data_IF_063609204028
#
_entry.id   IF_063609204028
#
_cell.length_a   1.000
_cell.length_b   1.000
_cell.length_c   1.000
_cell.angle_alpha   90.00
_cell.angle_beta   90.00
_cell.angle_gamma   90.00
#
_symmetry.space_group_name_H-M   'P 1'
#
loop_
_entity.id
_entity.type
_entity.pdbx_description
1 polymer ?
#
# COMPACT_ATOMS: atom_id res chain seq x y z
N UNK A 1 3.28 13.38 -8.06
CA UNK A 1 3.98 12.64 -7.15
C UNK A 1 3.41 13.13 -5.78
N UNK A 2 2.07 12.58 -5.38
CA UNK A 2 1.94 12.54 -4.04
C UNK A 2 1.59 11.18 -3.91
N UNK A 3 0.72 10.68 -4.53
CA UNK A 3 -0.09 9.49 -5.14
C UNK A 3 1.21 8.43 -4.44
N UNK A 4 2.27 8.51 -4.69
CA UNK A 4 3.06 7.43 -4.81
C UNK A 4 4.23 7.22 -3.14
N UNK A 5 4.21 8.44 -2.84
CA UNK A 5 4.73 8.23 -1.53
C UNK A 5 3.65 8.09 -0.64
N UNK A 6 2.39 7.90 -0.84
CA UNK A 6 1.42 7.35 0.27
C UNK A 6 1.25 5.75 -0.01
N UNK A 7 1.85 5.02 -0.92
CA UNK A 7 1.27 4.08 -0.84
C UNK A 7 2.55 3.00 -0.36
N UNK A 8 3.46 3.94 -0.36
CA UNK A 8 5.18 2.97 -0.43
C UNK A 8 5.10 1.97 -0.85
N UNK A 9 4.51 2.22 -2.52
CA UNK A 9 5.08 1.17 -3.69
C UNK A 9 6.90 0.39 -3.66
N UNK A 10 6.63 -0.92 -3.56
CA UNK A 10 8.28 -1.17 -3.75
C UNK A 10 7.82 -2.22 -5.07
N UNK A 11 7.83 -2.58 -5.98
CA UNK A 11 7.48 -3.31 -7.32
C UNK A 11 8.82 -3.83 -7.79
N UNK A 12 9.27 -5.63 -7.70
CA UNK A 12 10.30 -6.45 -7.73
C UNK A 12 9.75 -7.14 -9.18
N UNK A 13 10.03 -6.49 -10.45
CA UNK A 13 9.93 -7.13 -11.81
C UNK A 13 10.12 -8.75 -11.89
N UNK A 14 11.09 -8.91 -11.31
CA UNK A 14 11.51 -9.93 -11.74
C UNK A 14 11.22 -11.05 -10.75
N UNK A 15 10.77 -11.14 -9.81
CA UNK A 15 10.02 -11.66 -8.55
C UNK A 15 8.51 -11.71 -8.74
N UNK A 16 7.95 -11.05 -9.45
CA UNK A 16 6.69 -10.76 -9.72
C UNK A 16 6.09 -10.33 -8.09
N UNK A 17 6.51 -9.62 -7.14
CA UNK A 17 6.53 -9.72 -5.98
C UNK A 17 6.01 -7.58 -5.99
N UNK A 18 4.66 -7.25 -5.28
CA UNK A 18 4.69 -5.75 -5.28
C UNK A 18 4.05 -5.83 -3.48
N UNK A 19 5.44 -4.97 -2.87
CA UNK A 19 5.48 -4.93 -1.52
C UNK A 19 4.76 -3.67 -1.15
N UNK A 20 4.16 -3.15 -0.12
CA UNK A 20 3.13 -1.71 -0.02
C UNK A 20 3.01 -1.84 1.30
N UNK A 21 3.50 -0.30 1.54
CA UNK A 21 3.47 0.12 2.78
C UNK A 21 2.43 1.84 2.53
N UNK A 22 1.57 1.36 2.50
CA UNK A 22 0.63 2.15 2.64
C UNK A 22 -0.16 3.00 3.97
N UNK A 23 0.01 4.26 3.62
CA UNK A 23 -0.18 5.31 4.29
C UNK A 23 -1.15 6.23 4.19
N UNK A 24 -2.40 5.83 4.78
CA UNK A 24 -3.23 6.84 4.36
C UNK A 24 -3.45 8.02 5.58
N UNK A 25 -3.64 9.36 5.03
CA UNK A 25 -4.34 10.50 5.98
C UNK A 25 -5.27 10.18 6.23
N UNK A 26 -5.45 10.71 7.90
CA UNK A 26 -6.17 10.62 8.62
C UNK A 26 -8.16 10.77 7.75
N UNK A 27 -8.11 11.89 6.95
CA UNK A 27 -9.10 12.45 6.59
C UNK A 27 -9.81 11.42 5.26
N UNK A 28 -8.77 10.50 4.84
CA UNK A 28 -8.92 9.33 3.63
C UNK A 28 -9.49 8.07 4.58
N UNK A 29 -10.36 7.81 4.07
CA UNK A 29 -11.24 6.90 4.52
C UNK A 29 -10.72 5.66 3.39
N UNK A 30 -11.19 6.11 2.04
CA UNK A 30 -10.18 4.79 0.84
C UNK A 30 -9.80 5.50 -0.23
N UNK A 31 -8.99 4.34 -0.89
CA UNK A 31 -8.53 5.03 -2.55
C UNK A 31 -8.55 3.98 -2.98
N UNK A 32 -8.91 3.90 -4.38
CA UNK A 32 -8.86 3.19 -5.24
C UNK A 32 -8.00 2.89 -6.76
N UNK A 33 -7.30 2.15 -6.82
CA UNK A 33 -6.69 2.29 -7.82
C UNK A 33 -6.73 0.85 -8.70
N UNK A 34 -7.02 1.72 -9.67
CA UNK A 34 -8.03 0.63 -11.60
C UNK A 34 -6.54 1.10 -12.36
N UNK A 35 -6.61 -0.51 -13.14
CA UNK A 35 -5.81 -0.70 -14.28
C UNK A 35 -4.06 0.08 -13.71
N UNK A 36 -4.03 0.12 -12.68
CA UNK A 36 -2.08 0.37 -12.48
C UNK A 36 -1.28 -0.20 -13.19
N UNK A 37 -0.09 0.12 -14.26
CA UNK A 37 0.37 -0.67 -14.23
C UNK A 37 1.64 -0.98 -13.37
N UNK A 38 2.46 -2.10 -13.17
CA UNK A 38 3.59 -2.78 -12.44
C UNK A 38 3.81 -3.59 -12.97
N UNK A 39 5.57 -3.93 -13.33
CA UNK A 39 6.00 -4.71 -13.73
C UNK A 39 5.79 -5.69 -14.72
N UNK A 40 4.85 -4.48 -15.74
CA UNK A 40 4.03 -4.52 -17.10
C UNK A 40 2.69 -5.76 -16.85
N UNK A 41 2.76 -5.94 -15.60
CA UNK A 41 1.25 -6.35 -15.29
C UNK A 41 0.21 -5.42 -15.03
N UNK A 42 -1.01 -5.56 -15.25
CA UNK A 42 -1.85 -4.29 -14.51
C UNK A 42 -2.96 -5.08 -13.27
N UNK A 43 -2.90 -4.48 -12.46
CA UNK A 43 -3.34 -4.48 -11.14
C UNK A 43 -4.56 -3.67 -10.82
N UNK A 44 -5.38 -3.99 -9.53
CA UNK A 44 -6.61 -3.33 -9.33
C UNK A 44 -7.01 -3.76 -7.82
N UNK A 45 -6.47 -2.65 -7.31
CA UNK A 45 -6.74 -2.61 -5.57
C UNK A 45 -7.34 -1.45 -4.59
N UNK A 46 -7.48 -1.91 -3.60
CA UNK A 46 -8.44 -0.56 -2.70
C UNK A 46 -7.05 -0.55 -1.28
N UNK A 47 -7.30 0.35 -1.21
CA UNK A 47 -6.55 0.78 0.20
C UNK A 47 -7.54 1.11 1.22
N UNK A 48 -8.01 0.56 2.15
CA UNK A 48 -8.95 1.21 2.58
C UNK A 48 -8.69 1.55 4.70
N UNK A 49 -8.92 2.68 5.11
CA UNK A 49 -9.22 2.67 6.72
C UNK A 49 -9.94 1.61 7.23
N UNK A 50 -9.66 0.98 8.25
CA UNK A 50 -10.71 0.35 9.52
C UNK A 50 -10.01 0.87 10.81
N UNK A 51 -10.48 1.80 11.13
CA UNK A 51 -10.44 2.87 13.01
C UNK A 51 -9.03 2.96 12.56
N UNK A 52 -8.08 2.38 13.12
CA UNK A 52 -6.61 2.84 12.99
C UNK A 52 -5.57 1.60 12.16
N UNK A 53 -5.93 1.07 11.69
CA UNK A 53 -5.39 0.12 10.47
C UNK A 53 -5.64 0.31 8.69
N UNK A 54 -4.56 0.57 8.45
CA UNK A 54 -4.69 0.04 6.89
C UNK A 54 -4.98 -1.32 6.14
N UNK A 55 -5.85 -1.62 5.25
CA UNK A 55 -6.13 -2.46 4.53
C UNK A 55 -6.24 -2.50 3.22
N UNK A 56 -4.86 -3.54 2.33
CA UNK A 56 -5.39 -3.70 0.97
C UNK A 56 -5.99 -4.38 0.50
N UNK A 57 -7.07 -3.97 -0.15
CA UNK A 57 -7.84 -5.37 -0.76
C UNK A 57 -7.58 -5.10 -2.07
N UNK A 58 -7.12 -6.54 -2.41
CA UNK A 58 -6.39 -6.62 -3.95
C UNK A 58 -7.90 -7.45 -5.05
N UNK A 59 -8.29 -6.36 -5.79
CA UNK A 59 -9.45 -7.14 -6.78
C UNK A 59 -9.00 -7.94 -7.70
N UNK A 60 -7.56 -7.32 -8.32
CA UNK A 60 -7.06 -8.43 -9.46
C UNK A 60 -5.68 -8.05 -9.88
N UNK A 61 -4.65 -9.33 -9.20
CA UNK A 61 -3.20 -9.50 -9.01
C UNK A 61 -2.70 -8.82 -10.06
N UNK A 62 -3.17 -9.13 -10.98
CA UNK A 62 -2.26 -9.41 -12.67
C UNK A 62 -1.69 -10.45 -12.28
N UNK A 63 -1.48 -11.48 -12.06
CA UNK A 63 -0.58 -12.43 -11.96
C UNK A 63 0.73 -11.84 -11.34
N UNK A 64 0.53 -11.17 -9.96
CA UNK A 64 1.75 -10.71 -8.86
C UNK A 64 0.95 -11.09 -7.89
N UNK A 65 2.46 -11.04 -6.92
CA UNK A 65 2.10 -11.57 -5.57
C UNK A 65 2.27 -10.30 -4.70
N UNK A 66 1.15 -10.10 -3.98
CA UNK A 66 1.23 -8.98 -2.82
C UNK A 66 1.55 -8.83 -1.84
N UNK A 67 2.43 -8.21 -1.00
CA UNK A 67 3.29 -8.32 0.35
C UNK A 67 2.58 -6.69 1.04
N UNK A 68 1.46 -6.64 2.41
CA UNK A 68 1.10 -5.68 2.88
C UNK A 68 2.12 -5.51 3.79
N UNK A 69 3.23 -4.73 4.03
CA UNK A 69 2.88 -4.54 5.73
C UNK A 69 2.25 -3.67 6.52
N UNK A 70 1.41 -3.97 7.42
CA UNK A 70 0.56 -2.84 8.47
C UNK A 70 1.97 -1.61 8.48
N UNK A 71 1.76 -0.38 8.30
CA UNK A 71 2.23 0.82 8.93
C UNK A 71 2.41 0.72 10.48
N UNK A 72 3.11 0.31 11.59
CA UNK A 72 2.69 0.37 12.93
C UNK A 72 2.49 1.75 13.39
N UNK A 73 1.37 2.38 13.77
CA UNK A 73 1.04 4.21 14.16
C UNK A 73 2.21 4.10 14.81
N UNK A 74 2.91 3.76 15.07
CA UNK A 74 4.05 3.96 16.50
C UNK A 74 5.58 4.22 16.04
N UNK A 75 6.18 4.78 15.90
CA UNK A 75 7.39 5.53 15.72
C UNK A 75 7.12 7.16 16.37
N UNK A 76 7.28 6.70 17.76
CA UNK A 76 7.42 7.79 18.50
C UNK A 76 8.52 7.78 19.21
N UNK A 77 9.50 8.43 18.75
CA UNK A 77 10.78 8.61 19.54
C UNK A 77 10.33 7.98 21.08
N UNK A 78 10.78 7.24 21.86
CA UNK A 78 10.91 7.59 23.27
C UNK A 78 12.19 8.22 23.36
N UNK A 79 11.22 9.70 24.53
CA UNK A 79 12.61 10.57 24.68
C UNK A 79 12.61 10.10 26.01
N UNK A 80 13.63 9.30 26.26
CA UNK A 80 14.39 8.89 27.94
C UNK A 80 14.31 9.96 28.59
N UNK A 81 14.45 10.34 29.91
CA UNK A 81 14.31 11.93 30.26
C UNK A 81 16.21 12.33 30.80
#
# INVERSE_FOLDING_TARGET
>A
MLLQALLGLEADAFERVVRLRPVLPSWLGRVSFRKMRVAGSQVDFDVVREGHRVLVDVLDDGGLRFESREASPEGIPQSDA
#
